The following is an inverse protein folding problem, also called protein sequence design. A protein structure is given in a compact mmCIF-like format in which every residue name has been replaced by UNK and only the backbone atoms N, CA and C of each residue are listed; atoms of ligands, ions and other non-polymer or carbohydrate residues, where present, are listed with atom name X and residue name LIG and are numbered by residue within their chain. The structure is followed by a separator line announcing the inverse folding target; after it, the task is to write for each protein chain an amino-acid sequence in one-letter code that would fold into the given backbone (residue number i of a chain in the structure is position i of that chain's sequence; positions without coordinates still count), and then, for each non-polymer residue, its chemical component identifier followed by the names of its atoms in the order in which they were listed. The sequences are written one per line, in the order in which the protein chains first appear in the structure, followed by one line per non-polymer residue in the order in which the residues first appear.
data_IF_117646940939
#
_entry.id   IF_117646940939
#
_cell.length_a   1.000
_cell.length_b   1.000
_cell.length_c   1.000
_cell.angle_alpha   90.00
_cell.angle_beta   90.00
_cell.angle_gamma   90.00
#
_symmetry.space_group_name_H-M   'P 1'
#
loop_
_entity.id
_entity.type
_entity.pdbx_description
1 polymer ?
#
# COMPACT_ATOMS: atom_id res chain seq x y z
N UNK A 1 -25.76 33.48 19.35
CA UNK A 1 -26.81 32.25 19.56
C UNK A 1 -25.91 30.80 19.55
N UNK A 2 -26.51 30.29 20.88
CA UNK A 2 -25.40 29.06 21.10
C UNK A 2 -26.53 27.70 20.52
N UNK A 3 -25.75 27.43 19.70
CA UNK A 3 -26.31 26.07 18.62
C UNK A 3 -25.61 25.32 19.33
N UNK A 4 -26.37 24.18 20.36
CA UNK A 4 -25.74 23.04 21.11
C UNK A 4 -26.14 22.06 19.68
N UNK A 5 -24.94 21.69 18.87
CA UNK A 5 -25.20 20.78 17.81
C UNK A 5 -23.93 19.61 17.95
N UNK A 6 -24.30 18.86 18.57
CA UNK A 6 -23.95 17.67 19.04
C UNK A 6 -24.51 16.76 18.34
N UNK A 7 -25.12 17.40 16.90
CA UNK A 7 -25.49 16.34 15.91
C UNK A 7 -24.30 15.37 15.46
N UNK A 8 -24.80 14.19 14.99
CA UNK A 8 -24.35 13.00 14.46
C UNK A 8 -24.09 13.51 12.96
N UNK A 9 -22.76 13.56 12.61
CA UNK A 9 -22.79 14.36 11.72
C UNK A 9 -22.78 13.60 10.36
N UNK A 10 -24.02 13.36 9.43
CA UNK A 10 -23.70 12.55 8.12
C UNK A 10 -23.22 13.20 7.44
N UNK A 11 -22.26 12.50 6.72
CA UNK A 11 -21.70 12.81 5.23
C UNK A 11 -22.40 11.73 4.15
N UNK A 12 -22.69 12.42 2.95
CA UNK A 12 -23.64 11.72 1.72
C UNK A 12 -22.35 11.80 1.07
N UNK A 13 -22.35 10.45 0.28
CA UNK A 13 -21.42 9.90 -0.55
C UNK A 13 -22.26 9.83 -1.92
N UNK A 14 -21.52 10.76 -2.71
CA UNK A 14 -22.14 10.40 -4.22
C UNK A 14 -22.19 9.52 -4.76
N UNK A 15 -20.57 8.79 -4.79
CA UNK A 15 -20.33 7.60 -5.41
C UNK A 15 -20.34 8.16 -7.24
N UNK A 16 -20.52 6.73 -7.77
CA UNK A 16 -21.00 7.19 -9.50
C UNK A 16 -22.36 6.69 -9.85
N UNK A 17 -22.52 8.25 -10.66
CA UNK A 17 -23.65 9.20 -10.78
C UNK A 17 -24.20 7.95 -12.48
N UNK A 18 -25.35 7.36 -12.55
CA UNK A 18 -25.46 6.77 -13.86
C UNK A 18 -26.57 5.60 -13.66
N UNK A 19 -26.77 4.83 -15.17
CA UNK A 19 -27.48 4.32 -15.26
C UNK A 19 -27.58 2.59 -14.21
N UNK A 20 -28.52 1.89 -13.96
CA UNK A 20 -28.14 0.66 -13.16
C UNK A 20 -27.42 0.15 -13.98
N UNK A 21 -27.59 -0.23 -15.36
CA UNK A 21 -26.54 -0.90 -16.19
C UNK A 21 -25.12 -0.76 -16.38
N UNK A 22 -25.21 0.82 -16.02
CA UNK A 22 -23.51 1.08 -16.08
C UNK A 22 -22.74 1.13 -15.11
N UNK A 23 -23.84 0.80 -13.62
CA UNK A 23 -23.39 0.63 -12.01
C UNK A 23 -23.20 -0.71 -12.01
N UNK A 24 -23.72 -1.73 -13.03
CA UNK A 24 -23.33 -2.99 -12.61
C UNK A 24 -21.97 -3.36 -13.73
N UNK A 25 -21.63 -2.97 -14.46
CA UNK A 25 -20.77 -2.89 -15.37
C UNK A 25 -19.24 -2.37 -14.19
N UNK A 26 -19.51 -1.43 -14.00
CA UNK A 26 -18.79 -0.86 -12.85
C UNK A 26 -18.23 -2.01 -11.72
N UNK A 27 -19.44 -1.96 -10.97
CA UNK A 27 -19.50 -3.21 -9.92
C UNK A 27 -18.48 -4.25 -10.47
N UNK A 28 -18.49 -4.97 -11.51
CA UNK A 28 -17.70 -6.32 -12.22
C UNK A 28 -16.58 -5.50 -12.56
N UNK A 29 -16.15 -4.37 -13.08
CA UNK A 29 -14.62 -3.75 -13.26
C UNK A 29 -13.91 -4.20 -11.97
N UNK A 30 -14.63 -3.35 -10.96
CA UNK A 30 -13.91 -3.22 -9.38
C UNK A 30 -13.91 -5.15 -8.73
N UNK A 31 -14.80 -5.29 -8.79
CA UNK A 31 -14.97 -6.72 -8.11
C UNK A 31 -14.04 -7.75 -8.46
N UNK A 32 -13.68 -7.57 -9.67
CA UNK A 32 -12.88 -8.96 -10.01
C UNK A 32 -11.26 -8.74 -9.90
N UNK A 33 -10.83 -7.25 -10.06
CA UNK A 33 -9.40 -6.94 -9.63
C UNK A 33 -9.41 -6.91 -8.29
N UNK A 34 -10.65 -6.82 -7.24
CA UNK A 34 -10.63 -7.24 -5.70
C UNK A 34 -10.43 -8.21 -5.12
N UNK A 35 -11.19 -8.90 -6.18
CA UNK A 35 -10.69 -10.56 -5.79
C UNK A 35 -9.32 -11.39 -6.45
N UNK A 36 -8.47 -10.85 -7.25
CA UNK A 36 -7.71 -11.08 -7.84
C UNK A 36 -6.51 -10.13 -6.71
N UNK A 37 -6.53 -9.15 -6.37
CA UNK A 37 -5.93 -8.84 -5.18
C UNK A 37 -5.93 -10.22 -4.21
N UNK A 38 -6.86 -9.90 -3.55
CA UNK A 38 -7.44 -11.11 -2.52
C UNK A 38 -6.63 -12.12 -2.61
N UNK A 39 -6.90 -13.06 -3.55
CA UNK A 39 -6.10 -14.15 -3.81
C UNK A 39 -4.37 -14.14 -4.26
N UNK A 40 -4.34 -13.11 -5.08
CA UNK A 40 -3.01 -13.34 -5.32
C UNK A 40 -1.86 -12.83 -4.42
N UNK A 41 -2.36 -11.89 -3.27
CA UNK A 41 -1.65 -11.17 -2.30
C UNK A 41 -1.46 -12.60 -0.79
N UNK A 42 -2.90 -13.21 -0.33
CA UNK A 42 -2.64 -14.61 -0.07
C UNK A 42 -1.68 -15.27 -0.71
N UNK A 43 -1.77 -15.94 -2.18
CA UNK A 43 -1.16 -16.68 -2.34
C UNK A 43 0.21 -16.64 -2.02
N UNK A 44 1.08 -15.49 -2.16
CA UNK A 44 2.22 -14.91 -1.88
C UNK A 44 2.72 -14.72 -0.57
N UNK A 45 1.60 -14.87 0.55
CA UNK A 45 1.48 -15.13 2.17
C UNK A 45 2.01 -16.57 2.14
N UNK A 46 0.89 -17.60 2.01
CA UNK A 46 0.89 -19.00 2.23
C UNK A 46 2.45 -19.35 1.64
N UNK A 47 2.37 -19.23 0.61
CA UNK A 47 3.86 -19.53 -0.20
C UNK A 47 4.96 -19.20 1.23
N UNK A 48 5.39 -17.78 1.10
CA UNK A 48 6.19 -17.69 1.99
C UNK A 48 6.32 -18.09 3.53
N UNK A 49 5.31 -18.53 3.77
CA UNK A 49 5.15 -19.07 5.17
C UNK A 49 5.38 -20.46 4.99
N UNK A 50 4.91 -21.30 3.70
CA UNK A 50 4.78 -22.73 3.61
C UNK A 50 6.86 -23.16 3.11
N UNK A 51 7.11 -21.98 2.41
CA UNK A 51 8.64 -23.05 2.03
C UNK A 51 9.44 -21.98 2.42
N UNK A 52 10.32 -22.93 3.40
CA UNK A 52 11.72 -22.50 4.06
C UNK A 52 12.81 -21.85 3.17
N UNK A 53 12.58 -22.27 1.65
CA UNK A 53 13.24 -21.63 0.66
C UNK A 53 13.37 -19.88 0.19
N UNK A 54 11.42 -19.80 0.46
CA UNK A 54 11.34 -18.15 0.72
C UNK A 54 11.45 -17.74 2.15
N UNK A 55 11.90 -17.78 2.67
CA UNK A 55 12.16 -17.36 4.87
C UNK A 55 13.73 -16.38 4.59
N UNK A 56 13.95 -15.78 3.35
CA UNK A 56 14.59 -14.69 3.19
C UNK A 56 14.16 -13.48 3.74
N UNK A 57 15.16 -12.06 3.73
CA UNK A 57 14.39 -10.84 4.56
C UNK A 57 13.20 -10.34 3.55
N UNK A 58 13.99 -10.64 2.42
CA UNK A 58 13.20 -9.66 1.14
C UNK A 58 11.84 -10.20 1.15
N UNK A 59 11.49 -11.57 1.04
CA UNK A 59 9.99 -12.50 1.07
C UNK A 59 9.30 -12.25 2.33
N UNK A 60 9.67 -12.20 3.44
CA UNK A 60 9.35 -11.95 4.84
C UNK A 60 8.71 -10.84 4.47
N UNK A 61 9.75 -9.59 3.88
CA UNK A 61 9.20 -8.10 3.85
C UNK A 61 7.77 -8.15 2.65
N UNK A 62 7.87 -8.78 1.88
CA UNK A 62 7.21 -8.90 0.84
C UNK A 62 5.87 -9.48 1.09
N UNK A 63 5.34 -10.81 2.31
CA UNK A 63 4.44 -11.01 2.90
C UNK A 63 4.26 -10.03 3.32
N UNK A 64 4.90 -8.95 4.24
CA UNK A 64 4.10 -7.77 5.02
C UNK A 64 3.18 -7.24 4.19
N UNK A 65 4.20 -6.69 3.03
CA UNK A 65 3.44 -6.11 1.90
C UNK A 65 2.45 -6.29 1.58
N UNK A 66 2.31 -7.69 0.88
CA UNK A 66 0.83 -8.06 0.30
C UNK A 66 -0.10 -8.47 1.80
N UNK A 67 0.32 -8.63 3.09
CA UNK A 67 -0.61 -8.33 3.54
C UNK A 67 -1.46 -6.87 4.17
N UNK A 68 -0.41 -5.91 4.04
CA UNK A 68 -0.79 -4.36 3.74
C UNK A 68 -1.86 -4.29 2.80
N UNK A 69 -1.39 -4.65 1.66
CA UNK A 69 -2.63 -4.61 -0.19
C UNK A 69 -3.92 -5.24 0.95
N UNK A 70 -3.74 -6.16 0.95
CA UNK A 70 -5.08 -7.05 1.39
C UNK A 70 -5.97 -5.75 2.44
N UNK A 71 -5.21 -5.12 3.45
CA UNK A 71 -6.37 -4.87 4.36
C UNK A 71 -6.53 -3.23 3.92
N UNK A 72 -5.54 -2.78 3.10
CA UNK A 72 -6.08 -1.49 2.42
C UNK A 72 -7.11 -1.50 1.07
N UNK A 73 -7.11 -2.65 0.55
CA UNK A 73 -8.06 -2.99 -0.62
C UNK A 73 -9.54 -3.27 0.42
N UNK A 74 -9.27 -3.66 1.63
CA UNK A 74 -10.36 -4.44 2.23
C UNK A 74 -11.13 -3.31 2.88
N UNK A 75 -10.52 -1.74 3.36
CA UNK A 75 -10.79 -1.33 3.49
C UNK A 75 -11.67 -0.16 3.17
N UNK A 76 -11.07 -0.13 1.52
CA UNK A 76 -11.71 0.41 0.66
C UNK A 76 -13.06 -0.22 -0.33
N UNK A 77 -13.07 -1.39 -0.52
CA UNK A 77 -13.66 -2.06 -2.14
C UNK A 77 -14.84 -2.02 -1.43
N UNK A 78 -15.38 -2.74 -0.07
CA UNK A 78 -16.54 -2.94 0.35
C UNK A 78 -17.65 -1.92 0.21
N UNK A 79 -17.09 -0.75 0.84
CA UNK A 79 -18.05 0.43 0.84
C UNK A 79 -17.75 0.92 -0.65
N UNK A 80 -17.35 0.85 -1.34
CA UNK A 80 -17.09 1.80 -3.16
C UNK A 80 -17.98 0.38 -3.60
N UNK A 81 -17.80 -1.16 -3.54
CA UNK A 81 -18.62 -2.23 -4.60
C UNK A 81 -20.38 -1.84 -3.92
N UNK A 82 -20.61 -1.51 -2.73
CA UNK A 82 -21.76 -1.29 -1.76
C UNK A 82 -22.19 -0.37 -2.87
N UNK A 83 -21.53 0.47 -2.74
CA UNK A 83 -22.29 2.11 -3.46
C UNK A 83 -22.56 1.79 -4.79
N UNK A 84 -21.82 1.23 -5.71
CA UNK A 84 -22.67 0.53 -6.66
C UNK A 84 -23.50 -0.01 -6.65
N UNK A 85 -24.25 -1.23 -6.23
CA UNK A 85 -25.42 -2.22 -6.02
C UNK A 85 -26.87 -0.91 -5.26
N UNK A 86 -26.44 0.40 -4.82
CA UNK A 86 -27.45 0.84 -4.13
C UNK A 86 -27.85 2.10 -5.01
N UNK A 87 -29.09 2.09 -5.41
CA UNK A 87 -29.39 3.51 -6.31
C UNK A 87 -29.93 4.29 -5.04
N UNK A 88 -29.38 4.80 -4.23
CA UNK A 88 -29.86 5.87 -2.94
C UNK A 88 -28.36 6.52 -2.60
N UNK A 89 -28.23 7.14 -2.17
CA UNK A 89 -26.92 8.15 -1.79
C UNK A 89 -26.64 7.84 -0.81
N UNK A 90 -25.43 6.91 -0.76
CA UNK A 90 -24.83 6.16 0.66
C UNK A 90 -24.75 7.16 1.71
N UNK A 91 -25.14 6.99 2.73
CA UNK A 91 -24.96 8.20 4.08
C UNK A 91 -24.05 7.31 4.89
N UNK A 92 -22.99 7.92 5.58
CA UNK A 92 -22.04 7.76 5.96
C UNK A 92 -21.97 8.07 7.16
N UNK A 93 -22.40 7.91 8.79
CA UNK A 93 -22.13 8.88 10.03
C UNK A 93 -19.93 9.09 9.98
N UNK A 94 -20.11 10.31 10.45
CA UNK A 94 -18.54 10.98 10.25
C UNK A 94 -17.63 9.84 10.94
N UNK A 95 -17.79 9.34 12.02
CA UNK A 95 -17.23 8.62 12.84
C UNK A 95 -16.66 7.65 11.94
N UNK A 96 -17.45 6.79 10.92
CA UNK A 96 -17.19 5.45 10.03
C UNK A 96 -16.71 5.98 9.27
N UNK A 97 -16.30 7.23 8.52
CA UNK A 97 -15.55 8.04 7.99
C UNK A 97 -13.90 8.18 8.15
N UNK A 98 -13.64 8.48 9.73
CA UNK A 98 -12.74 8.42 10.40
C UNK A 98 -11.92 6.99 10.72
N UNK A 99 -12.94 6.05 11.15
CA UNK A 99 -12.70 4.64 11.49
C UNK A 99 -12.47 4.10 9.86
N UNK A 100 -12.65 4.35 8.81
CA UNK A 100 -12.08 4.37 7.51
C UNK A 100 -10.98 4.60 7.39
N UNK A 101 -10.66 5.70 7.48
CA UNK A 101 -9.95 6.92 6.93
C UNK A 101 -8.51 6.39 8.15
N UNK A 102 -8.19 6.14 9.26
CA UNK A 102 -7.06 5.72 9.87
C UNK A 102 -6.72 4.80 9.79
N UNK A 103 -7.20 4.04 9.66
CA UNK A 103 -6.14 2.51 9.07
C UNK A 103 -5.80 2.43 7.81
N UNK A 104 -6.70 3.64 6.94
CA UNK A 104 -5.84 3.30 5.31
C UNK A 104 -4.56 4.50 5.24
N UNK A 105 -4.50 5.76 6.04
CA UNK A 105 -3.55 6.55 6.28
C UNK A 105 -2.31 5.87 6.95
N UNK A 106 -3.00 5.09 7.80
CA UNK A 106 -1.44 4.35 8.55
C UNK A 106 -1.03 3.14 7.64
N UNK A 107 -1.80 2.41 7.38
CA UNK A 107 -1.20 1.37 6.55
C UNK A 107 -0.18 1.67 5.40
N UNK A 108 -0.67 2.88 5.08
CA UNK A 108 0.04 3.57 3.17
C UNK A 108 1.50 3.94 4.11
N UNK A 109 1.03 4.06 5.57
CA UNK A 109 2.32 4.90 5.83
C UNK A 109 3.63 3.90 6.52
N UNK A 110 3.05 2.67 6.80
CA UNK A 110 3.65 1.55 7.10
C UNK A 110 4.88 0.85 5.78
N UNK A 111 3.23 1.61 4.78
CA UNK A 111 4.03 0.38 3.21
C UNK A 111 5.45 1.65 2.91
N UNK A 112 4.98 2.77 2.56
CA UNK A 112 6.18 3.70 2.47
C UNK A 112 7.47 3.30 3.51
N UNK A 113 7.38 3.17 4.68
CA UNK A 113 8.26 2.87 5.39
C UNK A 113 9.29 0.92 5.36
N UNK A 114 8.22 0.34 4.89
CA UNK A 114 8.42 -1.06 4.45
C UNK A 114 9.13 -0.66 3.33
N UNK A 115 8.79 -0.21 2.41
CA UNK A 115 9.50 -0.06 0.99
C UNK A 115 11.37 0.35 1.27
N UNK A 116 11.26 1.60 2.12
CA UNK A 116 12.51 2.14 2.42
C UNK A 116 13.07 0.92 2.89
N UNK A 117 12.76 -0.06 3.91
CA UNK A 117 13.63 -1.03 4.25
C UNK A 117 13.96 -2.29 3.56
N UNK A 118 13.16 -2.33 2.50
CA UNK A 118 13.52 -2.98 1.63
C UNK A 118 14.15 -2.71 0.49
N UNK A 119 14.19 -1.46 0.02
CA UNK A 119 15.68 -0.74 -0.44
C UNK A 119 17.04 -1.09 0.50
N UNK A 120 17.25 -0.51 1.47
CA UNK A 120 18.44 -0.88 2.78
C UNK A 120 18.66 -2.58 2.79
N UNK A 121 17.64 -3.24 2.62
CA UNK A 121 18.02 -4.77 1.97
C UNK A 121 18.76 -5.24 1.07
N UNK A 122 18.36 -4.44 -0.04
CA UNK A 122 18.85 -4.94 -1.32
C UNK A 122 20.38 -4.27 -1.46
N UNK A 123 20.08 -3.08 -1.25
CA UNK A 123 22.01 -2.57 -0.89
C UNK A 123 22.72 -3.61 0.11
N UNK A 124 22.34 -3.98 1.20
CA UNK A 124 22.61 -5.04 2.21
C UNK A 124 23.39 -6.16 1.26
N UNK A 125 22.79 -6.63 0.59
CA UNK A 125 22.41 -8.18 -0.16
C UNK A 125 23.83 -7.44 -1.63
N UNK A 126 23.34 -6.53 -2.12
CA UNK A 126 24.15 -6.43 -3.57
C UNK A 126 25.35 -6.12 -3.38
N UNK A 127 25.50 -5.02 -2.40
CA UNK A 127 26.83 -3.63 -2.11
C UNK A 127 27.81 -4.82 -0.95
N UNK A 128 26.94 -5.77 -0.41
CA UNK A 128 28.26 -6.17 0.93
C UNK A 128 27.66 -7.55 0.66
N UNK A 129 28.20 -8.68 -0.11
CA UNK A 129 27.35 -9.67 -0.40
C UNK A 129 27.79 -10.34 1.14
N UNK A 130 29.31 -10.75 1.15
CA UNK A 130 29.89 -11.49 2.10
C UNK A 130 29.18 -11.17 4.02
N UNK A 131 28.78 -9.93 4.20
CA UNK A 131 28.58 -9.39 5.24
C UNK A 131 26.80 -10.25 5.21
N UNK A 132 26.40 -9.85 4.02
CA UNK A 132 25.11 -10.17 3.97
C UNK A 132 24.81 -11.93 4.64
N UNK A 133 25.41 -12.27 3.70
CA UNK A 133 25.81 -13.77 4.09
C UNK A 133 26.20 -14.36 5.69
N UNK A 134 27.07 -13.62 6.11
CA UNK A 134 27.33 -13.76 7.73
C UNK A 134 25.86 -13.58 8.32
N UNK A 135 24.99 -12.94 7.92
CA UNK A 135 23.84 -12.05 8.96
C UNK A 135 23.50 -13.34 8.76
N UNK A 136 23.13 -14.14 7.15
CA UNK A 136 22.22 -15.13 7.27
C UNK A 136 22.26 -16.18 7.40
N UNK A 137 23.92 -16.63 7.72
CA UNK A 137 24.32 -17.84 8.34
C UNK A 137 24.09 -17.63 9.81
N UNK A 138 23.75 -16.31 10.59
CA UNK A 138 23.16 -16.17 12.08
C UNK A 138 21.74 -16.57 11.85
N UNK A 139 21.22 -16.69 10.43
CA UNK A 139 19.95 -17.27 10.81
C UNK A 139 19.52 -18.39 10.91
N UNK A 140 20.41 -19.20 10.65
CA UNK A 140 20.23 -20.87 11.46
C UNK A 140 19.80 -20.64 12.43
N UNK A 141 20.26 -19.89 13.45
CA UNK A 141 20.16 -19.47 14.99
C UNK A 141 18.81 -18.80 15.41
N UNK A 142 18.25 -18.43 14.37
CA UNK A 142 16.57 -17.49 14.44
C UNK A 142 16.95 -16.14 14.59
N UNK A 143 18.15 -15.75 14.70
CA UNK A 143 17.84 -14.42 14.82
C UNK A 143 17.48 -13.72 13.82
N UNK A 144 18.08 -13.71 12.77
CA UNK A 144 17.91 -13.23 11.67
C UNK A 144 15.97 -12.96 11.61
N UNK A 145 15.03 -13.76 11.71
CA UNK A 145 14.13 -13.89 11.52
C UNK A 145 13.55 -12.91 12.86
N UNK A 146 13.85 -12.98 13.54
CA UNK A 146 13.36 -12.32 14.69
C UNK A 146 13.12 -10.51 14.07
N UNK A 147 14.76 -10.86 13.74
CA UNK A 147 15.26 -9.22 13.32
C UNK A 147 14.54 -8.46 12.19
N UNK A 148 13.82 -9.41 11.27
CA UNK A 148 13.12 -9.06 10.21
C UNK A 148 11.49 -8.83 10.55
N UNK A 149 11.38 -9.58 11.95
CA UNK A 149 10.02 -9.73 12.33
C UNK A 149 9.78 -8.64 13.36
N UNK A 150 10.88 -7.87 14.04
CA UNK A 150 10.84 -6.66 14.87
C UNK A 150 10.72 -5.51 13.60
N UNK A 151 11.43 -5.60 12.72
CA UNK A 151 11.51 -4.29 11.46
C UNK A 151 10.06 -4.40 11.39
N UNK A 152 9.26 -5.40 10.55
CA UNK A 152 7.49 -5.48 9.91
C UNK A 152 6.96 -4.57 11.24
N UNK A 153 7.03 -5.15 12.49
CA UNK A 153 6.27 -5.23 13.58
C UNK A 153 6.67 -3.36 13.31
N UNK A 154 7.84 -2.75 13.77
CA UNK A 154 8.25 -1.69 13.65
C UNK A 154 7.35 -0.74 12.72
N UNK A 155 7.30 -1.00 11.43
CA UNK A 155 7.17 -0.49 10.43
C UNK A 155 5.44 -0.42 10.25
N UNK A 156 4.45 -1.39 11.35
CA UNK A 156 3.14 -1.34 11.53
C UNK A 156 2.92 0.00 12.43
N UNK A 157 3.33 -0.34 13.43
CA UNK A 157 3.42 0.22 14.80
C UNK A 157 4.10 1.59 14.55
N UNK A 158 4.52 1.91 13.85
CA UNK A 158 5.09 3.33 13.63
C UNK A 158 3.60 4.26 12.46
N UNK A 159 2.89 3.60 11.52
CA UNK A 159 2.32 3.99 10.47
C UNK A 159 1.30 4.15 11.81
N UNK A 160 0.62 3.21 12.18
CA UNK A 160 -0.58 3.95 13.51
C UNK A 160 -0.31 4.93 14.23
N UNK A 161 0.94 4.87 15.15
CA UNK A 161 1.25 5.76 16.02
C UNK A 161 1.40 7.58 14.89
N UNK A 162 2.02 7.00 13.91
CA UNK A 162 2.57 8.74 13.44
C UNK A 162 1.06 9.30 12.81
N UNK A 163 -0.07 8.07 12.44
CA UNK A 163 -0.89 8.97 11.94
C UNK A 163 -1.79 8.96 13.14
N UNK A 164 -1.64 9.42 14.31
CA UNK A 164 -3.02 9.57 15.05
C UNK A 164 -2.86 10.78 15.41
N UNK A 165 -1.96 11.98 15.70
CA UNK A 165 -2.31 13.15 15.74
C UNK A 165 -2.88 13.63 13.94
N UNK A 166 -2.90 12.92 12.86
CA UNK A 166 -3.22 13.76 12.04
C UNK A 166 -4.88 13.31 11.70
N UNK A 167 -5.33 11.92 12.21
CA UNK A 167 -6.49 11.63 12.12
C UNK A 167 -7.29 12.88 13.36
N UNK A 168 -6.76 13.08 14.91
CA UNK A 168 -7.12 13.72 15.69
C UNK A 168 -7.65 15.00 15.31
N UNK A 169 -6.23 15.34 14.48
CA UNK A 169 -6.21 17.14 13.87
C UNK A 169 -7.98 17.01 12.77
N UNK A 170 -8.25 16.21 12.14
CA UNK A 170 -8.92 15.92 10.81
C UNK A 170 -10.44 15.73 12.09
N UNK A 171 -10.57 15.57 12.79
CA UNK A 171 -11.65 14.72 13.36
C UNK A 171 -11.95 16.33 14.19
N UNK A 172 -11.32 17.10 14.58
CA UNK A 172 -11.56 17.81 15.22
C UNK A 172 -12.24 19.44 14.43
N UNK A 173 -11.97 19.36 13.24
CA UNK A 173 -12.05 20.28 12.30
C UNK A 173 -13.26 20.48 11.76
N UNK A 174 -13.82 21.54 12.15
CA UNK A 174 -15.59 22.16 11.84
C UNK A 174 -16.10 22.12 10.04
N UNK A 175 -17.03 21.17 10.25
CA UNK A 175 -17.21 21.08 8.60
C UNK A 175 -18.56 21.72 8.39
N UNK A 176 -18.42 22.28 7.09
CA UNK A 176 -19.89 23.39 6.87
C UNK A 176 -20.34 23.28 5.60
N UNK A 177 -21.37 23.65 5.47
CA UNK A 177 -21.86 23.38 3.80
C UNK A 177 -22.60 22.21 4.09
N UNK A 178 -23.00 21.59 2.83
CA UNK A 178 -23.65 20.43 2.77
C UNK A 178 -23.39 19.26 2.69
N UNK A 179 -23.59 18.58 3.89
CA UNK A 179 -22.39 17.21 3.98
C UNK A 179 -22.54 16.31 3.18
N UNK A 180 -22.07 17.19 1.71
CA UNK A 180 -21.62 15.86 0.99
C UNK A 180 -20.30 15.26 0.12
N UNK A 181 -20.10 14.32 -0.04
CA UNK A 181 -18.54 13.93 -0.25
C UNK A 181 -18.46 13.71 -1.73
N UNK A 182 -18.10 14.07 -2.65
CA UNK A 182 -17.98 13.72 -4.03
C UNK A 182 -16.93 12.44 -3.83
N UNK A 183 -17.48 11.52 -3.48
CA UNK A 183 -16.16 10.60 -3.65
C UNK A 183 -16.81 9.27 -2.96
N UNK A 184 -16.10 8.54 -3.24
CA UNK A 184 -16.68 6.70 -3.32
C UNK A 184 -16.19 5.93 -2.12
N UNK A 185 -14.94 6.52 -1.54
CA UNK A 185 -15.01 6.27 0.21
C UNK A 185 -14.43 7.73 1.00
N UNK A 186 -14.19 7.14 2.38
CA UNK A 186 -13.90 8.86 2.85
C UNK A 186 -12.65 9.08 2.51
N UNK A 187 -12.28 10.58 2.07
CA UNK A 187 -11.10 11.05 1.71
C UNK A 187 -11.46 12.93 2.81
N UNK A 188 -9.97 12.79 3.36
CA UNK A 188 -10.04 14.22 3.93
C UNK A 188 -10.62 15.29 2.77
N UNK A 189 -9.58 15.35 1.71
CA UNK A 189 -9.81 17.02 0.71
C UNK A 189 -11.04 16.71 0.68
N UNK A 190 -12.10 15.71 0.61
CA UNK A 190 -13.78 15.89 -0.07
C UNK A 190 -14.18 16.84 0.75
N UNK A 191 -14.31 17.21 2.24
CA UNK A 191 -14.98 17.78 2.97
C UNK A 191 -14.64 19.41 3.27
N UNK A 192 -15.68 19.71 3.42
CA UNK A 192 -15.08 21.75 3.56
C UNK A 192 -15.34 22.06 4.76
N UNK A 193 -14.10 22.68 5.22
CA UNK A 193 -13.99 23.29 6.33
C UNK A 193 -14.36 24.32 6.57
N UNK A 194 -15.08 24.79 7.76
CA UNK A 194 -15.22 26.39 8.18
C UNK A 194 -14.10 27.08 8.90
N UNK A 195 -14.03 28.10 8.53
CA UNK A 195 -12.96 28.88 9.95
C UNK A 195 -11.26 29.01 9.14
N UNK A 196 -10.73 29.24 9.85
CA UNK A 196 -8.74 29.44 9.36
C UNK A 196 -8.17 28.25 9.93
N UNK A 197 -8.54 27.59 8.67
CA UNK A 197 -7.52 26.27 9.48
C UNK A 197 -6.40 25.78 8.39
N UNK A 198 -5.66 26.77 7.73
CA UNK A 198 -4.20 27.27 6.93
C UNK A 198 -2.87 26.61 8.16
N UNK A 199 -3.26 26.64 9.30
CA UNK A 199 -2.05 26.39 10.08
C UNK A 199 -2.48 24.33 9.92
N UNK A 200 -3.51 24.26 10.38
CA UNK A 200 -3.26 22.79 10.69
C UNK A 200 -3.41 22.27 9.07
N UNK A 201 -3.43 22.63 8.48
CA UNK A 201 -3.60 21.75 6.96
C UNK A 201 -2.00 22.47 7.04
N UNK A 202 -1.11 23.22 6.90
CA UNK A 202 0.73 23.33 6.62
C UNK A 202 0.87 22.25 7.61
N UNK A 203 0.27 22.13 8.82
CA UNK A 203 1.03 20.77 9.38
C UNK A 203 1.31 19.64 8.92
N UNK A 204 0.25 19.24 8.59
CA UNK A 204 -0.70 18.25 7.69
C UNK A 204 0.29 17.59 6.43
N UNK A 205 0.51 19.00 5.97
CA UNK A 205 1.03 18.97 4.81
C UNK A 205 2.98 18.40 4.89
N UNK A 206 3.16 18.84 5.77
CA UNK A 206 4.56 18.99 6.40
C UNK A 206 4.87 17.44 6.81
N UNK A 207 3.93 16.83 7.78
CA UNK A 207 3.94 15.73 8.17
C UNK A 207 3.85 14.50 7.02
N UNK A 208 2.94 14.80 6.03
CA UNK A 208 3.23 13.95 4.72
C UNK A 208 4.43 14.33 4.04
N UNK A 209 5.11 15.55 3.63
CA UNK A 209 6.39 15.67 3.10
C UNK A 209 6.87 14.73 3.59
N UNK A 210 7.47 14.92 5.30
CA UNK A 210 7.95 14.10 6.03
C UNK A 210 8.20 12.85 5.96
N UNK A 211 7.11 11.71 5.84
CA UNK A 211 6.82 10.64 5.77
C UNK A 211 7.27 10.49 3.78
N UNK A 212 6.82 10.87 2.97
CA UNK A 212 7.38 11.07 1.34
C UNK A 212 8.57 11.16 1.60
N UNK A 213 9.45 12.10 1.99
CA UNK A 213 10.84 12.83 1.96
C UNK A 213 11.65 11.45 2.32
N UNK A 214 11.73 11.83 3.64
CA UNK A 214 12.17 10.70 4.60
C UNK A 214 12.44 9.02 4.52
N UNK A 215 11.63 8.63 3.59
CA UNK A 215 11.53 7.43 3.08
C UNK A 215 11.78 7.05 1.79
N UNK A 216 11.96 8.36 0.92
CA UNK A 216 12.41 8.09 -0.58
C UNK A 216 14.28 8.83 -0.51
N UNK A 217 14.72 9.15 0.70
CA UNK A 217 16.02 9.43 0.69
C UNK A 217 16.77 8.18 1.01
N UNK A 218 16.71 7.56 1.67
CA UNK A 218 17.16 6.24 1.73
C UNK A 218 17.17 5.10 0.93
N UNK A 219 15.76 5.08 0.00
CA UNK A 219 15.71 4.61 -1.08
C UNK A 219 16.66 4.93 -2.50
N UNK A 220 16.68 6.43 -2.46
CA UNK A 220 17.50 7.03 -3.57
C UNK A 220 19.09 6.37 -3.22
N UNK A 221 19.42 6.67 -2.20
CA UNK A 221 20.64 6.43 -1.89
C UNK A 221 21.11 4.96 -2.12
N UNK A 222 20.33 4.13 -1.51
CA UNK A 222 21.11 2.56 -1.44
C UNK A 222 20.53 2.44 -3.10
N UNK A 223 19.93 2.36 -3.87
CA UNK A 223 20.08 2.64 -5.33
C UNK A 223 20.80 3.16 -5.86
N UNK A 224 21.26 4.50 -5.92
CA UNK A 224 22.33 4.82 -6.47
C UNK A 224 23.51 3.81 -6.20
N UNK A 225 23.87 3.20 -5.01
CA UNK A 225 25.00 2.58 -4.79
C UNK A 225 24.97 1.33 -5.23
N UNK A 226 23.71 0.88 -5.31
CA UNK A 226 23.15 -0.28 -6.22
C UNK A 226 23.42 -0.65 -7.53
N UNK A 227 23.35 0.45 -8.01
CA UNK A 227 23.53 0.78 -9.84
C UNK A 227 24.82 1.03 -10.33
N UNK A 228 25.71 1.54 -8.97
CA UNK A 228 27.02 1.72 -9.39
C UNK A 228 27.75 1.07 -8.99
N UNK A 229 27.33 -0.47 -8.04
CA UNK A 229 27.86 -1.88 -7.87
C UNK A 229 27.34 -2.86 -9.08
N UNK A 230 26.07 -2.81 -9.69
CA UNK A 230 25.53 -3.20 -11.13
C UNK A 230 26.68 -2.98 -11.68
N UNK A 231 26.91 -1.64 -12.39
CA UNK A 231 27.68 -1.16 -13.54
C UNK A 231 29.42 -2.09 -13.56
N UNK A 232 29.76 -2.47 -12.02
CA UNK A 232 31.54 -2.73 -11.64
C UNK A 232 30.90 -4.37 -12.23
N UNK A 233 30.09 -5.12 -12.30
CA UNK A 233 30.08 -6.22 -12.39
C UNK A 233 30.26 -6.60 -13.85
N UNK A 234 31.53 -7.61 -14.03
CA UNK A 234 32.36 -7.75 -15.40
C UNK A 234 31.37 -8.46 -16.17
N UNK A 235 30.57 -9.23 -16.04
CA UNK A 235 29.93 -10.47 -16.92
C UNK A 235 28.40 -9.89 -17.17
N UNK A 236 27.80 -9.76 -18.28
CA UNK A 236 26.72 -9.35 -18.45
C UNK A 236 25.25 -9.56 -18.18
N UNK A 237 25.75 -11.23 -18.16
CA UNK A 237 24.73 -12.04 -17.31
C UNK A 237 24.69 -11.71 -15.82
N UNK A 238 25.51 -11.88 -15.29
CA UNK A 238 25.76 -10.72 -13.56
C UNK A 238 24.40 -9.95 -13.40
N UNK A 239 25.34 -8.72 -14.69
CA UNK A 239 24.63 -7.53 -14.36
C UNK A 239 22.92 -7.80 -14.59
N UNK A 240 22.60 -8.70 -15.24
CA UNK A 240 21.27 -8.84 -15.85
C UNK A 240 20.64 -9.67 -15.16
N UNK A 241 21.21 -10.41 -13.92
CA UNK A 241 20.66 -11.06 -12.41
C UNK A 241 20.72 -10.02 -11.50
N UNK A 242 21.27 -9.44 -11.60
CA UNK A 242 21.57 -8.59 -10.16
C UNK A 242 20.41 -7.43 -10.64
N UNK A 243 20.28 -6.74 -11.89
CA UNK A 243 19.25 -5.87 -12.36
C UNK A 243 17.79 -6.35 -11.76
N UNK A 244 17.55 -7.63 -12.53
CA UNK A 244 16.27 -8.07 -12.39
C UNK A 244 15.98 -8.50 -11.13
N UNK A 245 16.48 -8.51 -9.80
CA UNK A 245 16.66 -9.12 -8.69
C UNK A 245 16.16 -7.60 -7.56
N UNK A 246 16.36 -6.47 -8.27
CA UNK A 246 16.15 -5.09 -7.63
C UNK A 246 14.89 -4.65 -8.72
N UNK A 247 14.91 -5.08 -9.71
CA UNK A 247 13.77 -4.32 -11.19
C UNK A 247 12.29 -4.45 -10.30
N UNK A 248 11.62 -5.73 -9.62
CA UNK A 248 10.44 -5.61 -9.00
C UNK A 248 10.53 -4.60 -8.18
N UNK A 249 11.23 -4.57 -7.00
CA UNK A 249 10.90 -3.36 -5.72
C UNK A 249 11.41 -2.47 -7.03
N UNK A 250 11.90 -1.90 -6.82
CA UNK A 250 11.92 -0.87 -7.95
C UNK A 250 11.09 -0.17 -8.96
N UNK A 251 10.72 -0.69 -9.27
CA UNK A 251 9.28 -1.06 -10.16
C UNK A 251 7.68 -0.67 -9.21
N UNK A 252 7.52 -1.19 -8.26
CA UNK A 252 6.80 -0.58 -6.86
C UNK A 252 6.85 0.57 -6.22
N UNK A 253 8.23 0.98 -5.97
CA UNK A 253 8.46 2.34 -5.58
C UNK A 253 8.08 3.29 -6.53
N UNK A 254 8.46 3.59 -7.93
CA UNK A 254 8.40 4.48 -8.63
C UNK A 254 6.61 4.80 -8.94
N UNK A 255 5.93 3.42 -8.93
CA UNK A 255 4.73 3.39 -9.06
C UNK A 255 3.87 4.04 -7.81
N UNK A 256 4.53 3.48 -6.40
CA UNK A 256 4.02 4.10 -5.20
C UNK A 256 4.08 5.60 -5.13
N UNK A 257 5.77 6.06 -5.14
CA UNK A 257 5.85 7.61 -4.69
C UNK A 257 5.23 8.40 -6.46
N UNK A 258 5.41 7.96 -7.56
CA UNK A 258 4.84 8.71 -8.74
C UNK A 258 3.58 8.82 -8.28
N UNK A 259 2.64 7.80 -8.20
CA UNK A 259 1.56 8.16 -7.98
C UNK A 259 0.76 9.60 -6.49
N UNK A 260 1.63 9.13 -5.58
CA UNK A 260 1.67 10.25 -4.44
C UNK A 260 2.00 11.85 -5.31
N UNK A 261 3.22 11.66 -5.42
CA UNK A 261 3.72 13.22 -5.98
C UNK A 261 3.08 13.72 -6.82
N UNK A 262 2.14 12.81 -7.61
CA UNK A 262 1.32 13.48 -8.55
C UNK A 262 -0.21 13.83 -7.66
N UNK A 263 -0.85 13.37 -7.02
CA UNK A 263 -1.49 13.50 -5.87
C UNK A 263 -0.71 15.02 -5.69
N UNK A 264 -0.09 15.12 -4.86
CA UNK A 264 0.65 16.72 -4.15
C UNK A 264 0.24 17.61 -4.84
N UNK A 265 0.81 17.67 -6.50
CA UNK A 265 0.66 18.64 -7.51
C UNK A 265 -0.97 19.49 -7.45
N UNK A 266 -1.49 19.01 -7.23
CA UNK A 266 -2.76 19.44 -7.01
C UNK A 266 -3.74 18.99 -8.35
N UNK A 267 -4.12 18.18 -8.39
CA UNK A 267 -4.78 17.86 -9.68
C UNK A 267 -6.42 18.30 -9.63
N UNK A 268 -7.27 18.49 -10.42
CA UNK A 268 -8.29 18.96 -10.37
C UNK A 268 -9.06 18.06 -9.88
N UNK A 269 -10.23 18.00 -8.88
CA UNK A 269 -11.22 17.18 -7.94
C UNK A 269 -11.46 15.90 -8.65
N UNK A 270 -12.26 16.00 -9.96
CA UNK A 270 -12.50 14.80 -10.89
C UNK A 270 -11.27 13.89 -10.75
N UNK A 271 -10.02 14.35 -11.00
CA UNK A 271 -8.35 13.75 -11.64
C UNK A 271 -8.21 12.92 -9.86
N UNK A 272 -8.49 13.83 -9.24
CA UNK A 272 -8.21 13.17 -8.13
C UNK A 272 -8.86 12.20 -7.23
N UNK A 273 -9.78 11.55 -7.87
CA UNK A 273 -10.44 10.66 -7.28
C UNK A 273 -9.71 9.35 -8.38
N UNK A 274 -9.99 9.84 -9.67
CA UNK A 274 -9.17 8.75 -10.27
C UNK A 274 -7.77 8.08 -9.65
N UNK A 275 -6.99 9.33 -9.53
CA UNK A 275 -5.81 8.52 -9.29
C UNK A 275 -6.10 7.74 -7.66
N UNK A 276 -6.80 8.43 -6.82
CA UNK A 276 -7.10 7.91 -5.89
C UNK A 276 -7.27 6.47 -6.46
N UNK A 277 -8.39 5.63 -7.22
CA UNK A 277 -8.89 4.82 -7.26
C UNK A 277 -7.99 4.23 -8.39
N UNK A 278 -6.72 4.49 -8.99
CA UNK A 278 -5.67 3.77 -9.54
C UNK A 278 -4.94 3.33 -8.59
N UNK A 279 -4.59 3.84 -7.57
CA UNK A 279 -3.62 3.45 -6.56
C UNK A 279 -4.35 2.76 -5.22
N UNK A 280 -5.45 2.89 -5.42
CA UNK A 280 -6.29 1.96 -4.49
C UNK A 280 -6.51 0.45 -4.83
N UNK A 281 -5.95 -0.09 -6.50
CA UNK A 281 -6.54 -1.05 -7.08
C UNK A 281 -5.52 -1.50 -7.73
N UNK A 282 -4.53 -0.48 -8.48
CA UNK A 282 -3.69 -0.95 -9.29
C UNK A 282 -2.32 -1.03 -8.56
N UNK A 283 -1.99 -0.54 -7.82
CA UNK A 283 -0.76 -1.07 -6.95
C UNK A 283 -0.66 -2.38 -6.28
N UNK A 284 -2.06 -2.57 -5.51
CA UNK A 284 -2.21 -4.06 -4.80
C UNK A 284 -2.35 -5.23 -6.24
N UNK A 285 -3.01 -4.72 -7.32
CA UNK A 285 -3.14 -5.79 -8.43
C UNK A 285 -2.24 -6.10 -9.29
N UNK A 286 -1.18 -4.86 -8.82
CA UNK A 286 -0.08 -5.24 -9.68
C UNK A 286 0.80 -6.19 -9.12
N UNK A 287 1.39 -5.93 -7.46
CA UNK A 287 1.83 -6.26 -6.93
C UNK A 287 2.60 -7.36 -6.97
N UNK A 288 1.33 -8.63 -6.90
CA UNK A 288 2.01 -10.00 -7.35
C UNK A 288 2.30 -10.74 -8.29
N UNK A 289 1.75 -9.86 -9.51
CA UNK A 289 2.45 -10.21 -10.78
C UNK A 289 3.58 -9.73 -10.53
N UNK A 290 4.26 -8.49 -10.40
CA UNK A 290 5.47 -7.96 -10.29
C UNK A 290 6.29 -9.00 -9.78
N UNK A 291 6.06 -9.23 -8.40
CA UNK A 291 7.11 -10.03 -7.62
C UNK A 291 6.79 -11.61 -7.99
N UNK A 292 5.66 -11.99 -8.58
CA UNK A 292 5.75 -13.61 -9.19
C UNK A 292 6.64 -13.59 -10.31
N UNK A 293 6.50 -12.93 -11.58
CA UNK A 293 6.36 -12.91 -12.65
C UNK A 293 8.45 -12.59 -12.80
N UNK A 294 8.53 -11.87 -11.90
CA UNK A 294 10.05 -11.51 -12.46
C UNK A 294 11.45 -12.35 -11.29
N UNK A 295 10.69 -12.79 -10.21
CA UNK A 295 11.27 -14.03 -9.36
C UNK A 295 11.37 -15.23 -9.79
N UNK A 296 12.72 -15.92 -10.09
CA UNK A 296 12.23 -17.11 -10.72
C UNK A 296 12.07 -18.43 -9.25
N UNK A 297 12.53 -17.92 -8.39
CA UNK A 297 12.35 -18.62 -6.72
C UNK A 297 11.07 -18.64 -6.55
N UNK A 298 10.42 -17.54 -6.47
CA UNK A 298 8.78 -17.61 -6.34
C UNK A 298 8.07 -18.00 -7.35
N UNK A 299 8.78 -18.59 -8.89
CA UNK A 299 8.20 -19.17 -9.84
C UNK A 299 7.79 -20.86 -9.49
N UNK A 300 9.26 -21.45 -9.28
CA UNK A 300 9.43 -22.45 -8.93
C UNK A 300 8.58 -22.83 -7.70
N UNK A 301 8.67 -21.92 -6.38
CA UNK A 301 8.06 -22.28 -5.87
C UNK A 301 6.35 -22.53 -6.09
N UNK A 302 5.90 -21.56 -6.47
CA UNK A 302 4.29 -21.50 -7.39
C UNK A 302 3.94 -22.92 -8.04
N UNK A 303 4.78 -23.07 -9.13
CA UNK A 303 5.14 -23.97 -10.24
C UNK A 303 4.63 -25.40 -9.33
N UNK A 304 5.87 -25.89 -8.27
CA UNK A 304 5.45 -27.01 -7.34
C UNK A 304 4.52 -27.25 -6.74
N UNK A 305 3.76 -26.09 -5.96
CA UNK A 305 2.84 -25.90 -5.30
C UNK A 305 1.26 -26.25 -6.27
N UNK A 306 1.48 -26.13 -7.81
CA UNK A 306 0.34 -26.11 -8.50
C UNK A 306 0.30 -27.45 -8.43
N UNK A 307 1.83 -28.42 -9.04
CA UNK A 307 2.05 -29.01 -8.88
C UNK A 307 1.02 -30.34 -7.94
N UNK A 308 1.65 -29.92 -6.88
CA UNK A 308 1.29 -31.04 -5.49
C UNK A 308 -0.10 -30.81 -5.46
N UNK A 309 -0.97 -29.52 -5.79
CA UNK A 309 -2.03 -29.63 -5.78
C UNK A 309 -2.95 -30.58 -7.37
N UNK A 310 -3.11 -30.08 -8.37
CA UNK A 310 -2.90 -30.92 -9.43
C UNK A 310 -3.38 -32.34 -9.10
N UNK A 311 -2.05 -33.37 -8.03
CA UNK A 311 -1.65 -34.68 -8.08
C UNK A 311 -2.81 -34.50 -7.05
N UNK A 312 -3.26 -33.73 -6.32
CA UNK A 312 -3.80 -34.11 -5.16
C UNK A 312 -5.10 -34.32 -5.90
N UNK A 313 -5.56 -33.45 -6.75
CA UNK A 313 -6.98 -33.26 -7.56
C UNK A 313 -7.12 -34.28 -8.06
N UNK A 314 -6.54 -34.97 -8.63
CA UNK A 314 -6.26 -36.05 -9.88
C UNK A 314 -6.80 -37.45 -8.95
N UNK A 315 -6.60 -38.00 -7.06
CA UNK A 315 -6.81 -38.83 -6.48
C UNK A 315 -8.30 -38.98 -5.91
#
# INVERSE_FOLDING_TARGET
MSGNNTGILELKLLGFSGSQDFRHILFSIFFLPYMVIIIGNSVIIIMVCMSYHLHFPMYLFLSNLSAMEIFITSVVMPTMLGGLLTTQIQTMFFGACIAQLYPLLSVGTSEFVLLAAMAVDRYMAICHPLRYSLIMRMRLYGXCHHVCLWMAITCWVFGFLFQIWPIVATYQLYFCGPNVVNHFFCERSAAQTCGDNRFQQFILFLMAAFILFGTLLPIIISYSYIICTILRIPSASGRKKAFSTCASHFTVVVIGYGTCLFLYVKPKPTRAXMISLMTSVVTPLLNPFIFTLRNDQVKEVLMDGVKRLSHFLKK
#
